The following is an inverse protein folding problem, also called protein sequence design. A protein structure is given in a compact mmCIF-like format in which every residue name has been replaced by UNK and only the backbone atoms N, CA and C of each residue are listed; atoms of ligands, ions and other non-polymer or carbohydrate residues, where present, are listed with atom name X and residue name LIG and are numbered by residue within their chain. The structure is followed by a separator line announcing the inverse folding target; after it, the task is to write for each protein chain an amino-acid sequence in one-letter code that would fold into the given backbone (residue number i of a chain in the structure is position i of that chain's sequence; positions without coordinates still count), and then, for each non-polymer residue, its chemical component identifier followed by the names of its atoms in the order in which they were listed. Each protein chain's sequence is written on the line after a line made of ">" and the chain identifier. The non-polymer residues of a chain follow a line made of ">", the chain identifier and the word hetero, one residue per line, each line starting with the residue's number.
data_IF_313846988984
#
_entry.id   IF_313846988984
#
_cell.length_a   1.000
_cell.length_b   1.000
_cell.length_c   1.000
_cell.angle_alpha   90.00
_cell.angle_beta   90.00
_cell.angle_gamma   90.00
#
_symmetry.space_group_name_H-M   'P 1'
#
loop_
_entity.id
_entity.type
_entity.pdbx_description
1 polymer ?
#
# COMPACT_ATOMS: atom_id res chain seq x y z
N UNK A 1 13.98 24.77 -5.32
CA UNK A 1 14.75 24.23 -4.46
C UNK A 1 14.01 23.48 -3.18
N UNK A 2 13.93 22.81 -2.59
CA UNK A 2 13.10 22.25 -1.40
C UNK A 2 13.48 22.93 -0.16
N UNK A 3 13.47 22.95 0.88
CA UNK A 3 13.77 23.68 2.24
C UNK A 3 13.31 23.08 3.59
N UNK A 4 13.59 22.82 4.87
CA UNK A 4 12.82 22.57 5.82
C UNK A 4 13.87 23.37 6.86
N UNK A 5 13.08 23.89 7.81
CA UNK A 5 13.15 24.50 9.17
C UNK A 5 14.02 23.24 10.28
N UNK A 6 14.93 23.33 10.69
CA UNK A 6 15.52 22.31 11.91
C UNK A 6 16.10 23.72 13.01
N UNK A 7 15.70 23.61 13.97
CA UNK A 7 16.30 24.16 15.51
C UNK A 7 15.86 25.81 14.69
N UNK A 8 15.18 26.45 14.04
CA UNK A 8 15.07 27.58 13.80
C UNK A 8 16.48 27.92 12.63
N UNK A 9 16.79 27.09 12.11
CA UNK A 9 17.56 27.01 10.81
C UNK A 9 16.65 26.51 9.49
N UNK A 10 17.32 27.29 8.00
CA UNK A 10 17.34 26.58 7.11
C UNK A 10 18.42 25.91 6.86
N UNK A 11 17.86 24.30 6.74
CA UNK A 11 17.96 23.13 5.58
C UNK A 11 17.73 23.27 4.53
N UNK A 12 19.20 23.51 3.24
CA UNK A 12 18.50 23.33 1.92
C UNK A 12 18.83 22.46 1.11
N UNK A 13 17.79 21.60 0.76
CA UNK A 13 17.74 20.18 0.05
C UNK A 13 18.65 20.05 -0.98
N UNK A 14 19.79 19.29 -1.09
CA UNK A 14 20.38 19.22 -2.50
C UNK A 14 19.68 18.11 -3.40
N UNK A 15 20.45 17.95 -4.52
CA UNK A 15 20.07 16.76 -5.00
C UNK A 15 20.61 15.78 -4.54
N UNK A 16 19.39 14.47 -4.86
CA UNK A 16 19.80 13.15 -3.80
C UNK A 16 19.21 12.15 -4.97
N UNK A 17 20.30 11.13 -4.81
CA UNK A 17 20.29 10.57 -5.53
C UNK A 17 18.86 8.70 -4.79
N UNK A 18 18.16 7.73 -5.91
CA UNK A 18 17.33 7.48 -6.04
C UNK A 18 17.27 6.69 -4.69
N UNK A 19 18.70 5.82 -4.41
CA UNK A 19 19.26 5.10 -3.63
C UNK A 19 18.83 5.09 -2.32
N UNK A 20 19.45 6.35 -1.96
CA UNK A 20 19.08 7.07 -0.57
C UNK A 20 18.20 7.43 -0.33
N UNK A 21 16.93 7.64 -0.74
CA UNK A 21 15.60 7.73 -0.50
C UNK A 21 15.54 6.10 -0.24
N UNK A 22 15.74 5.16 -0.93
CA UNK A 22 15.59 3.97 -1.04
C UNK A 22 15.99 3.37 0.62
N UNK A 23 17.39 3.83 0.94
CA UNK A 23 17.73 3.53 2.43
C UNK A 23 17.24 3.91 2.84
N UNK A 24 16.66 5.19 3.31
CA UNK A 24 15.84 6.33 4.16
C UNK A 24 14.80 5.43 4.61
N UNK A 25 14.04 5.25 3.63
CA UNK A 25 12.82 4.36 4.06
C UNK A 25 12.73 3.00 4.25
N UNK A 26 14.16 2.00 3.62
CA UNK A 26 14.46 1.03 4.81
C UNK A 26 14.74 1.03 6.26
N UNK A 27 15.13 2.26 6.86
CA UNK A 27 15.48 2.80 7.96
C UNK A 27 13.64 2.86 8.60
N UNK A 28 12.82 3.81 8.01
CA UNK A 28 11.81 3.97 8.38
C UNK A 28 10.67 2.87 8.65
N UNK A 29 10.64 1.74 7.63
CA UNK A 29 9.70 1.08 7.19
C UNK A 29 9.55 0.09 8.95
N UNK A 30 10.74 -0.92 9.45
CA UNK A 30 10.76 -1.23 10.28
C UNK A 30 10.12 -0.98 11.98
N UNK A 31 9.97 0.49 11.93
CA UNK A 31 9.32 1.41 13.07
C UNK A 31 8.13 1.74 13.01
N UNK A 32 7.46 1.31 11.94
CA UNK A 32 5.71 1.83 11.54
C UNK A 32 5.01 0.98 12.50
N UNK A 33 4.44 1.95 13.25
CA UNK A 33 2.77 1.13 14.05
C UNK A 33 2.29 1.41 13.47
N UNK A 34 0.94 0.83 13.45
CA UNK A 34 -0.84 0.55 12.81
C UNK A 34 -1.20 2.06 13.40
N UNK A 35 -1.04 2.76 14.18
CA UNK A 35 -1.94 3.92 14.58
C UNK A 35 -0.75 5.22 14.78
N UNK A 36 0.54 5.05 14.39
CA UNK A 36 1.79 6.16 14.73
C UNK A 36 1.48 7.30 12.82
N UNK A 37 1.82 8.37 13.90
CA UNK A 37 1.94 9.46 12.67
C UNK A 37 3.58 9.17 11.96
N UNK A 38 3.02 8.99 10.66
CA UNK A 38 4.17 8.39 9.52
C UNK A 38 5.29 9.95 9.37
N UNK A 39 4.74 10.92 9.30
CA UNK A 39 5.93 11.82 9.03
C UNK A 39 6.62 12.30 10.19
N UNK A 40 5.83 11.73 11.70
CA UNK A 40 6.93 12.20 13.02
C UNK A 40 7.52 11.07 12.88
N UNK A 41 7.29 9.40 12.69
CA UNK A 41 8.39 8.73 12.93
C UNK A 41 9.46 8.86 11.75
N UNK A 42 9.55 9.63 10.69
CA UNK A 42 10.55 9.66 9.55
C UNK A 42 11.27 11.02 10.34
N UNK A 43 10.60 11.89 10.78
CA UNK A 43 11.44 12.82 11.97
C UNK A 43 12.54 11.99 12.49
N UNK A 44 11.84 11.46 13.78
CA UNK A 44 12.88 10.82 14.19
C UNK A 44 13.78 10.07 13.93
N UNK A 45 13.53 9.10 12.50
CA UNK A 45 14.55 8.40 12.33
C UNK A 45 15.93 9.12 11.77
N UNK A 46 15.25 10.54 10.86
CA UNK A 46 16.45 11.38 10.70
C UNK A 46 16.99 11.99 12.02
N UNK A 47 16.36 12.48 12.99
CA UNK A 47 16.76 13.09 14.23
C UNK A 47 18.18 12.02 14.52
N UNK A 48 17.55 10.42 14.95
CA UNK A 48 18.52 9.48 15.08
C UNK A 48 19.57 9.43 14.46
N UNK A 49 19.88 9.53 12.92
CA UNK A 49 20.66 9.88 11.79
C UNK A 49 21.45 10.66 12.34
N UNK A 50 21.21 12.25 12.69
CA UNK A 50 21.97 13.35 12.83
C UNK A 50 22.58 12.76 14.26
N UNK A 51 21.90 11.94 15.38
CA UNK A 51 22.36 11.97 16.56
C UNK A 51 23.42 11.02 16.50
N UNK A 52 23.59 10.15 15.84
CA UNK A 52 24.77 8.91 15.02
C UNK A 52 25.87 9.89 14.65
N UNK A 53 25.93 10.88 14.28
CA UNK A 53 27.06 12.12 14.01
C UNK A 53 27.03 11.76 12.08
N UNK A 54 26.00 11.51 12.11
CA UNK A 54 25.72 12.01 10.43
C UNK A 54 25.49 13.77 9.74
N UNK A 55 25.97 14.17 9.33
CA UNK A 55 26.45 16.04 9.11
C UNK A 55 24.31 15.82 8.30
N UNK A 56 24.48 17.01 8.58
CA UNK A 56 22.85 17.25 7.51
C UNK A 56 23.00 17.04 6.24
N UNK A 57 24.29 17.57 5.86
CA UNK A 57 24.63 17.27 4.06
C UNK A 57 24.67 15.74 3.75
N UNK A 58 25.30 14.95 4.47
CA UNK A 58 25.30 13.50 4.26
C UNK A 58 23.80 12.86 3.57
N UNK A 59 23.75 12.23 2.25
CA UNK A 59 22.87 11.93 1.37
C UNK A 59 21.80 10.98 1.87
N UNK A 60 22.05 10.22 3.27
CA UNK A 60 20.87 9.64 3.78
C UNK A 60 20.23 10.58 4.24
N UNK A 61 20.20 11.61 5.30
CA UNK A 61 20.14 12.53 5.82
C UNK A 61 19.41 13.80 5.36
N UNK A 62 19.82 13.94 4.27
CA UNK A 62 19.25 14.31 2.79
C UNK A 62 18.04 14.21 2.42
N UNK A 63 17.98 12.69 1.94
CA UNK A 63 16.64 11.85 1.79
C UNK A 63 15.87 12.36 2.57
N UNK A 64 16.49 11.94 4.25
CA UNK A 64 15.22 12.02 5.28
C UNK A 64 14.40 13.49 5.59
N UNK A 65 15.47 14.47 4.97
CA UNK A 65 15.24 15.78 5.07
C UNK A 65 14.11 15.94 3.85
N UNK A 66 14.13 15.82 2.97
CA UNK A 66 13.37 15.65 1.44
C UNK A 66 12.05 14.89 2.12
N UNK A 67 12.12 13.76 2.36
CA UNK A 67 11.12 13.12 3.09
C UNK A 67 9.95 13.33 3.85
N UNK A 68 10.72 14.17 4.56
CA UNK A 68 9.76 14.66 5.90
C UNK A 68 9.28 15.78 5.18
N UNK A 69 9.78 17.39 4.16
CA UNK A 69 9.29 17.49 3.24
C UNK A 69 8.20 17.26 2.65
N UNK A 70 8.46 16.48 1.77
CA UNK A 70 7.24 15.91 0.95
C UNK A 70 5.90 15.67 2.25
N UNK A 71 6.53 14.76 2.82
CA UNK A 71 5.37 14.25 3.90
C UNK A 71 4.68 15.95 4.55
N UNK A 72 4.86 16.69 4.34
CA UNK A 72 4.43 18.04 4.94
C UNK A 72 4.77 18.47 6.11
N UNK A 73 6.12 18.45 6.41
CA UNK A 73 6.85 18.60 7.93
C UNK A 73 7.47 20.19 7.21
N UNK A 74 7.39 21.23 7.39
CA UNK A 74 7.85 22.47 7.60
C UNK A 74 8.98 23.24 8.10
N UNK A 75 8.88 22.61 10.00
CA UNK A 75 9.26 23.53 11.12
C UNK A 75 9.75 21.91 11.70
N UNK A 76 10.37 21.48 12.49
CA UNK A 76 11.39 20.46 13.43
C UNK A 76 12.45 21.16 14.38
N UNK A 77 11.93 21.19 15.46
CA UNK A 77 13.33 20.87 16.49
C UNK A 77 13.76 19.33 17.06
N UNK A 78 14.66 19.29 16.60
CA UNK A 78 15.45 18.07 17.09
C UNK A 78 16.59 18.11 18.27
N UNK A 79 16.47 17.63 19.37
CA UNK A 79 17.14 17.02 20.43
C UNK A 79 17.47 15.37 21.23
N UNK A 80 18.92 15.35 20.21
CA UNK A 80 19.68 14.12 20.40
C UNK A 80 18.67 13.39 19.62
N UNK A 81 18.29 12.04 19.56
CA UNK A 81 18.00 11.16 18.80
C UNK A 81 15.77 11.42 18.99
N UNK A 82 15.68 12.31 18.97
CA UNK A 82 14.11 12.84 19.27
C UNK A 82 14.06 14.11 18.12
N UNK A 83 12.95 13.82 17.34
CA UNK A 83 12.30 14.96 16.36
C UNK A 83 11.34 15.47 16.96
N UNK A 84 10.97 16.93 17.26
CA UNK A 84 9.57 17.14 17.28
C UNK A 84 8.92 18.29 16.23
N UNK A 85 8.21 18.04 15.63
CA UNK A 85 7.49 17.99 14.86
C UNK A 85 6.59 19.16 15.05
N UNK A 86 6.64 20.53 14.74
CA UNK A 86 6.44 21.58 15.40
C UNK A 86 5.40 22.39 14.43
N UNK A 87 5.48 22.32 12.96
CA UNK A 87 4.37 22.75 11.87
C UNK A 87 4.43 21.82 10.97
N UNK A 88 3.04 21.46 10.10
CA UNK A 88 3.41 20.12 9.45
C UNK A 88 2.23 20.53 8.29
N UNK A 89 2.09 20.23 7.32
CA UNK A 89 0.86 20.73 6.51
C UNK A 89 0.54 19.32 5.67
N UNK A 90 -0.63 19.32 5.56
CA UNK A 90 -1.35 17.93 4.48
C UNK A 90 -1.12 17.84 3.45
N UNK A 91 -0.04 16.82 2.56
CA UNK A 91 -0.39 16.58 1.56
C UNK A 91 -0.53 15.57 0.99
N UNK A 92 -0.51 15.32 -0.53
CA UNK A 92 -0.59 13.93 -1.34
C UNK A 92 0.04 12.84 -0.45
N UNK A 93 0.99 13.05 -0.43
CA UNK A 93 2.28 12.04 -0.23
C UNK A 93 1.48 11.48 1.13
N UNK A 94 1.38 12.27 2.48
CA UNK A 94 1.50 12.08 3.61
C UNK A 94 -0.24 11.26 3.79
N UNK A 95 -0.81 11.70 2.81
CA UNK A 95 -1.99 10.77 2.61
C UNK A 95 -1.98 9.45 1.32
N UNK A 96 -0.76 9.42 0.90
CA UNK A 96 -0.60 8.34 0.24
C UNK A 96 -1.24 8.38 -1.44
N UNK A 97 -2.06 9.29 -1.52
CA UNK A 97 -2.68 9.13 -2.82
C UNK A 97 -1.86 9.07 -3.97
N UNK A 98 -2.91 8.77 -4.98
CA UNK A 98 -2.22 8.30 -6.72
C UNK A 98 -1.19 9.60 -7.23
N UNK A 99 -1.95 10.81 -6.82
CA UNK A 99 -0.69 12.27 -7.74
C UNK A 99 0.15 12.14 -6.94
N UNK A 100 0.65 11.90 -5.66
CA UNK A 100 2.02 11.67 -5.30
C UNK A 100 3.23 10.57 -5.62
N UNK A 101 2.63 9.87 -6.84
CA UNK A 101 2.69 9.13 -7.24
C UNK A 101 3.21 9.42 -9.14
N UNK A 102 3.40 10.44 -9.49
CA UNK A 102 4.01 10.89 -10.16
C UNK A 102 5.68 10.61 -11.23
N UNK A 103 5.66 10.54 -12.90
CA UNK A 103 6.67 10.36 -12.90
C UNK A 103 8.24 10.28 -12.43
N UNK A 104 8.40 11.80 -12.39
CA UNK A 104 9.41 12.88 -11.96
C UNK A 104 9.83 11.89 -10.32
N UNK A 105 8.88 11.50 -9.77
CA UNK A 105 8.73 11.71 -7.94
C UNK A 105 8.97 10.04 -8.10
N UNK A 106 8.64 8.86 -9.32
CA UNK A 106 9.32 8.01 -9.18
C UNK A 106 10.67 7.64 -9.58
N UNK A 107 11.03 8.40 -10.77
CA UNK A 107 12.33 8.77 -11.30
C UNK A 107 13.31 8.70 -10.29
N UNK A 108 12.82 10.23 -9.32
CA UNK A 108 13.79 10.61 -8.48
C UNK A 108 14.07 9.48 -7.57
N UNK A 109 13.04 9.18 -6.64
CA UNK A 109 12.66 8.19 -5.46
C UNK A 109 11.83 8.89 -4.59
N UNK A 110 11.47 9.66 -4.64
CA UNK A 110 10.95 11.21 -3.84
C UNK A 110 9.39 10.08 -3.81
N UNK A 111 8.53 9.28 -4.22
CA UNK A 111 7.45 8.64 -4.43
C UNK A 111 7.31 7.76 -3.14
N UNK A 112 8.75 6.73 -3.23
CA UNK A 112 8.68 5.86 -1.73
C UNK A 112 8.02 6.21 -0.27
N UNK A 113 8.21 7.34 -0.19
CA UNK A 113 7.29 8.42 1.20
C UNK A 113 6.38 8.35 1.52
N UNK A 114 5.62 8.41 -0.36
CA UNK A 114 4.13 8.31 -0.39
C UNK A 114 3.70 6.63 -0.47
N UNK A 115 4.32 5.98 -0.92
CA UNK A 115 3.93 4.64 -1.33
C UNK A 115 3.90 3.92 0.54
N UNK A 116 5.12 4.33 1.49
CA UNK A 116 4.97 3.76 2.85
C UNK A 116 4.00 4.57 3.59
N UNK A 117 3.18 5.71 3.24
CA UNK A 117 2.25 6.07 3.59
C UNK A 117 1.12 5.30 3.08
N UNK A 118 1.06 5.35 2.34
CA UNK A 118 -0.39 4.54 1.19
C UNK A 118 -0.39 2.89 2.09
N UNK A 119 0.63 2.64 2.34
CA UNK A 119 1.04 0.88 2.66
C UNK A 119 0.59 0.32 3.63
N UNK A 120 0.43 1.02 4.59
CA UNK A 120 0.69 1.27 5.98
C UNK A 120 -0.68 1.87 6.46
N UNK A 121 -1.07 1.93 5.52
CA UNK A 121 -2.69 2.87 6.30
C UNK A 121 -3.83 2.51 6.09
N UNK A 122 -3.44 1.46 4.89
CA UNK A 122 -4.71 0.57 3.63
C UNK A 122 -5.98 0.38 4.88
N UNK A 123 -7.19 0.79 4.71
CA UNK A 123 -8.02 0.42 4.86
C UNK A 123 -9.19 -0.67 4.00
N UNK A 124 -9.32 -1.93 4.23
CA UNK A 124 -9.70 -2.88 3.23
C UNK A 124 -11.00 -2.94 3.95
N UNK A 125 -11.98 -3.39 3.08
CA UNK A 125 -13.83 -3.69 3.45
C UNK A 125 -13.71 -4.84 3.25
N UNK A 126 -13.95 -6.12 4.41
CA UNK A 126 -13.99 -7.44 3.80
C UNK A 126 -15.32 -7.93 4.23
N UNK A 127 -16.51 -7.98 3.84
CA UNK A 127 -18.13 -8.40 4.10
C UNK A 127 -18.92 -7.58 5.01
N UNK A 128 -18.49 -6.10 4.58
CA UNK A 128 -18.79 -4.94 5.63
C UNK A 128 -17.80 -4.45 6.74
N UNK A 129 -17.16 -5.25 7.23
CA UNK A 129 -16.05 -5.04 7.87
C UNK A 129 -15.26 -4.25 7.77
N UNK A 130 -14.20 -3.09 8.05
CA UNK A 130 -13.36 -2.23 8.11
C UNK A 130 -12.24 -2.86 8.55
N UNK A 131 -11.19 -3.05 7.77
CA UNK A 131 -9.98 -4.04 8.13
C UNK A 131 -8.82 -3.36 8.03
N UNK A 132 -8.29 -2.62 9.40
CA UNK A 132 -6.91 -1.92 8.77
C UNK A 132 -5.33 -3.03 8.83
N UNK A 133 -5.27 -3.22 7.39
CA UNK A 133 -4.44 -3.86 6.56
C UNK A 133 -2.95 -3.96 7.68
N UNK A 134 -2.51 -4.75 8.13
CA UNK A 134 -1.26 -4.39 8.89
C UNK A 134 -0.26 -5.33 7.74
N UNK A 135 0.63 -4.92 7.96
CA UNK A 135 2.09 -5.47 7.29
C UNK A 135 3.01 -6.73 7.90
N UNK A 136 2.60 -7.81 7.45
CA UNK A 136 3.16 -8.88 8.26
C UNK A 136 4.98 -8.96 7.81
N UNK A 137 5.55 -10.04 8.13
CA UNK A 137 6.72 -10.43 7.43
C UNK A 137 6.95 -10.81 6.55
N UNK A 138 8.01 -10.64 6.28
CA UNK A 138 8.75 -10.88 4.94
C UNK A 138 8.64 -12.47 4.54
N UNK A 139 8.54 -13.21 5.29
CA UNK A 139 8.59 -14.92 5.55
C UNK A 139 7.05 -15.10 5.56
N UNK A 140 6.04 -14.74 6.13
CA UNK A 140 4.78 -14.82 6.22
C UNK A 140 4.38 -14.70 4.63
N UNK A 141 4.61 -13.39 3.87
CA UNK A 141 4.49 -12.47 2.85
C UNK A 141 5.00 -13.39 1.73
N UNK A 142 6.02 -14.38 1.90
CA UNK A 142 6.34 -15.27 0.97
C UNK A 142 5.94 -16.43 0.44
N UNK A 143 5.59 -16.61 2.09
CA UNK A 143 4.95 -18.23 2.40
C UNK A 143 3.37 -17.95 1.75
N UNK A 144 2.83 -17.03 2.02
CA UNK A 144 1.50 -16.84 1.06
C UNK A 144 1.38 -16.60 -0.07
N UNK A 145 2.49 -15.58 -0.51
CA UNK A 145 2.66 -15.40 -2.15
C UNK A 145 2.95 -17.00 -2.96
N UNK A 146 3.96 -17.99 -2.45
CA UNK A 146 4.40 -19.20 -3.04
C UNK A 146 2.65 -20.00 -2.85
N UNK A 147 1.81 -19.47 -1.97
CA UNK A 147 0.40 -20.74 -1.97
C UNK A 147 -0.45 -20.11 -2.91
N UNK A 148 -0.86 -18.85 -3.04
CA UNK A 148 -1.19 -18.25 -3.70
C UNK A 148 -0.67 -18.97 -5.36
N UNK A 149 0.55 -18.58 -5.59
CA UNK A 149 1.03 -19.22 -7.34
C UNK A 149 0.57 -21.22 -6.83
N UNK A 150 1.02 -21.74 -6.30
CA UNK A 150 0.33 -22.90 -6.68
C UNK A 150 -0.88 -23.57 -6.85
N UNK A 151 -2.00 -22.36 -5.96
CA UNK A 151 -3.47 -22.44 -6.52
C UNK A 151 -3.84 -21.70 -7.42
N UNK A 152 -3.32 -21.10 -7.89
CA UNK A 152 -3.67 -20.37 -9.12
C UNK A 152 -3.97 -21.15 -11.04
N UNK A 153 -5.15 -21.13 -11.04
CA UNK A 153 -5.99 -21.66 -12.39
C UNK A 153 -5.42 -21.31 -13.47
N UNK A 154 -5.51 -21.79 -14.47
CA UNK A 154 -4.63 -21.22 -15.50
C UNK A 154 -5.35 -20.16 -15.95
N UNK A 155 -5.22 -19.32 -16.99
CA UNK A 155 -6.00 -17.91 -17.17
C UNK A 155 -6.34 -17.43 -16.33
N UNK A 156 -6.29 -17.33 -14.76
CA UNK A 156 -7.04 -16.60 -14.01
C UNK A 156 -6.18 -15.68 -13.06
N UNK A 157 -6.73 -14.14 -13.21
CA UNK A 157 -6.03 -13.56 -12.53
C UNK A 157 -5.20 -13.45 -11.28
N UNK A 158 -4.22 -13.17 -10.63
CA UNK A 158 -3.72 -13.60 -9.37
C UNK A 158 -4.40 -12.59 -7.98
N UNK A 159 -5.47 -11.38 -8.47
CA UNK A 159 -6.08 -11.23 -7.53
C UNK A 159 -7.17 -11.81 -7.13
N UNK A 160 -7.63 -12.51 -7.65
CA UNK A 160 -9.16 -14.02 -8.04
C UNK A 160 -8.47 -15.20 -6.95
N UNK A 161 -7.13 -15.21 -7.64
CA UNK A 161 -6.26 -16.52 -6.43
C UNK A 161 -6.37 -16.16 -5.25
N UNK A 162 -5.82 -14.92 -4.76
CA UNK A 162 -5.80 -14.30 -4.03
C UNK A 162 -7.05 -13.98 -2.78
N UNK A 163 -7.48 -13.57 -3.23
CA UNK A 163 -9.23 -13.76 -2.63
C UNK A 163 -10.24 -14.71 -2.34
N UNK A 164 -10.07 -16.01 -3.39
CA UNK A 164 -10.07 -17.16 -2.79
C UNK A 164 -9.15 -17.94 -1.72
N UNK A 165 -7.99 -17.69 -1.45
CA UNK A 165 -6.57 -17.83 -0.43
C UNK A 165 -7.65 -17.35 0.63
N UNK A 166 -8.05 -15.91 0.64
CA UNK A 166 -8.42 -15.53 1.88
C UNK A 166 -9.96 -15.84 1.99
N UNK A 167 -10.78 -16.38 1.17
CA UNK A 167 -11.80 -16.98 1.32
C UNK A 167 -11.84 -18.68 2.17
N UNK A 168 -10.53 -19.49 1.54
CA UNK A 168 -10.47 -20.74 2.02
C UNK A 168 -9.94 -20.60 3.80
N UNK A 169 -9.17 -19.61 3.93
CA UNK A 169 -8.51 -19.31 5.14
C UNK A 169 -9.70 -18.60 6.65
N UNK A 170 -10.54 -18.66 5.44
CA UNK A 170 -11.91 -17.24 6.91
C UNK A 170 -12.24 -18.62 7.35
N UNK A 171 -12.82 -19.82 6.25
CA UNK A 171 -13.80 -20.93 5.79
C UNK A 171 -13.05 -21.83 6.84
N UNK A 172 -12.00 -21.87 7.26
CA UNK A 172 -10.81 -22.64 8.35
C UNK A 172 -11.08 -22.23 9.43
N UNK A 173 -11.52 -21.11 9.82
CA UNK A 173 -12.29 -20.31 10.86
C UNK A 173 -10.95 -19.33 11.29
N UNK A 174 -10.18 -18.99 10.53
CA UNK A 174 -9.13 -17.86 10.65
C UNK A 174 -9.77 -16.47 10.70
N UNK A 175 -9.40 -15.78 11.34
CA UNK A 175 -9.50 -14.32 11.61
C UNK A 175 -8.69 -13.53 11.47
N UNK A 176 -8.60 -11.96 11.34
CA UNK A 176 -7.83 -10.87 11.28
C UNK A 176 -7.00 -11.31 11.89
N UNK A 177 -6.64 -11.35 13.52
CA UNK A 177 -6.17 -11.42 14.29
C UNK A 177 -5.08 -12.15 13.50
N UNK A 178 -4.88 -13.43 13.02
CA UNK A 178 -3.77 -14.44 12.33
C UNK A 178 -3.39 -13.92 11.37
N UNK A 179 -1.70 -13.60 11.54
CA UNK A 179 -0.79 -13.47 11.02
C UNK A 179 -1.23 -13.86 9.22
N UNK A 180 -1.12 -15.37 9.45
CA UNK A 180 -1.15 -15.72 7.88
C UNK A 180 -2.36 -14.97 7.18
N UNK A 181 -3.61 -15.18 7.51
CA UNK A 181 -4.81 -14.13 7.24
C UNK A 181 -4.74 -12.90 6.92
N UNK A 182 -3.86 -12.01 7.95
CA UNK A 182 -3.75 -11.01 7.58
C UNK A 182 -2.70 -10.69 6.67
N UNK A 183 -1.52 -12.15 6.24
CA UNK A 183 -0.72 -11.23 5.20
C UNK A 183 -1.13 -12.12 3.47
N UNK A 184 -2.39 -12.69 3.95
CA UNK A 184 -3.34 -12.73 2.70
C UNK A 184 -4.24 -11.36 2.53
N UNK A 185 -4.27 -10.69 3.23
CA UNK A 185 -5.44 -9.80 3.13
C UNK A 185 -4.42 -8.23 2.78
N UNK A 186 -2.89 -8.52 2.73
CA UNK A 186 -2.04 -7.68 2.90
C UNK A 186 -1.79 -7.18 1.11
N UNK A 187 -1.48 -8.83 0.66
CA UNK A 187 -1.42 -9.30 -0.63
C UNK A 187 -2.48 -9.07 -1.76
N UNK A 188 -3.81 -9.47 -0.92
CA UNK A 188 -5.09 -8.47 -1.92
C UNK A 188 -5.17 -7.35 -2.04
N UNK A 189 -4.41 -6.85 -1.12
CA UNK A 189 -4.19 -5.25 -0.61
C UNK A 189 -3.79 -4.58 -1.31
N UNK A 190 -2.21 -4.90 -1.81
CA UNK A 190 -1.06 -5.10 -2.79
C UNK A 190 -1.35 -5.03 -4.09
N UNK A 191 -2.31 -5.50 -4.33
CA UNK A 191 -2.89 -5.98 -6.19
C UNK A 191 -4.17 -4.47 -6.28
N UNK A 192 -4.44 -4.19 -5.26
CA UNK A 192 -5.11 -2.68 -5.13
C UNK A 192 -6.52 -3.17 -4.88
N UNK A 193 -7.10 -4.33 -4.45
CA UNK A 193 -8.34 -4.35 -3.68
C UNK A 193 -8.58 -3.39 -2.53
N UNK A 194 -9.66 -2.86 -2.60
CA UNK A 194 -10.07 -1.90 -1.47
C UNK A 194 -11.35 -2.90 -0.84
N UNK A 195 -12.26 -3.52 -1.61
CA UNK A 195 -13.18 -4.05 -0.52
C UNK A 195 -13.30 -5.49 -1.59
N UNK A 196 -13.52 -6.16 -0.73
CA UNK A 196 -13.88 -8.05 -0.93
C UNK A 196 -15.17 -8.14 0.00
N UNK A 197 -15.62 -9.21 -0.80
CA UNK A 197 -17.11 -9.78 -0.61
C UNK A 197 -17.16 -11.15 -0.90
N UNK A 198 -17.32 -12.15 0.63
CA UNK A 198 -16.30 -13.66 0.78
C UNK A 198 -18.07 -14.03 0.96
N UNK A 199 -18.86 -14.93 0.54
CA UNK A 199 -19.93 -16.13 0.70
C UNK A 199 -19.26 -16.99 0.66
N UNK A 200 -19.22 -17.61 2.36
CA UNK A 200 -18.70 -19.00 2.50
C UNK A 200 -20.05 -19.98 2.34
N UNK A 201 -21.20 -19.68 2.20
CA UNK A 201 -22.07 -20.52 2.06
C UNK A 201 -22.40 -20.80 0.84
N UNK A 202 -22.62 -19.66 -0.08
CA UNK A 202 -22.79 -19.99 -1.38
C UNK A 202 -21.85 -19.45 -2.61
N UNK A 203 -20.48 -20.20 -1.27
CA UNK A 203 -19.17 -20.43 -2.31
C UNK A 203 -18.67 -18.54 -3.47
N UNK A 204 -19.82 -17.58 -2.83
CA UNK A 204 -19.39 -16.72 -3.78
C UNK A 204 -18.24 -15.80 -3.82
N UNK A 205 -17.12 -15.26 -4.37
CA UNK A 205 -16.20 -14.28 -4.39
C UNK A 205 -16.22 -12.64 -5.28
N UNK A 206 -16.47 -11.48 -4.76
CA UNK A 206 -16.83 -10.40 -5.44
C UNK A 206 -15.30 -9.25 -4.91
N UNK A 207 -15.67 -8.39 -5.55
CA UNK A 207 -14.36 -7.60 -5.57
C UNK A 207 -15.04 -5.87 -5.65
N UNK A 208 -14.86 -4.75 -4.84
CA UNK A 208 -14.79 -3.53 -5.20
C UNK A 208 -14.06 -2.80 -6.05
N UNK A 209 -14.24 -2.03 -6.37
CA UNK A 209 -13.33 -1.10 -7.15
C UNK A 209 -11.78 -1.56 -6.74
N UNK A 210 -10.84 -1.46 -7.63
CA UNK A 210 -9.59 -1.62 -7.30
C UNK A 210 -8.66 0.20 -7.53
N UNK A 211 -7.96 0.08 -6.25
CA UNK A 211 -7.11 1.45 -5.97
C UNK A 211 -5.95 1.40 -6.57
N UNK A 212 -5.69 2.31 -7.66
CA UNK A 212 -4.20 2.56 -8.49
C UNK A 212 -3.12 2.94 -7.48
N UNK A 213 -3.65 3.72 -6.35
CA UNK A 213 -2.81 4.10 -5.59
C UNK A 213 -2.27 3.10 -4.60
N UNK A 214 -3.52 2.33 -4.22
CA UNK A 214 -2.44 1.28 -3.59
C UNK A 214 -1.57 -0.23 -4.47
N UNK A 215 -2.07 -0.31 -5.79
CA UNK A 215 -1.12 -1.05 -6.33
C UNK A 215 0.06 -0.34 -6.79
N UNK A 216 0.31 1.08 -7.34
CA UNK A 216 1.17 1.61 -7.44
C UNK A 216 2.14 1.36 -5.76
N UNK A 217 1.65 1.96 -4.90
CA UNK A 217 2.89 2.11 -3.90
C UNK A 217 3.52 0.95 -3.34
N UNK A 218 2.50 -0.56 -3.44
CA UNK A 218 3.66 -1.43 -3.54
C UNK A 218 4.57 -2.05 -4.61
N UNK A 219 3.96 -1.39 -5.68
CA UNK A 219 5.26 -2.00 -7.09
C UNK A 219 6.03 -0.94 -6.51
N UNK A 220 6.08 0.36 -6.10
CA UNK A 220 7.19 1.27 -5.53
C UNK A 220 8.36 1.06 -4.51
N UNK A 221 7.35 0.08 -3.70
CA UNK A 221 7.73 -0.30 -2.58
C UNK A 221 8.84 -1.36 -2.92
N UNK A 222 8.55 -2.33 -4.21
CA UNK A 222 8.78 -3.49 -4.79
C UNK A 222 10.35 -3.19 -5.41
N UNK A 223 10.41 -1.93 -5.85
CA UNK A 223 11.34 -1.09 -6.46
C UNK A 223 11.17 -1.26 -8.19
N UNK A 224 9.74 -1.22 -8.70
CA UNK A 224 9.65 -1.02 -10.48
C UNK A 224 9.55 0.11 -10.54
N UNK A 225 10.41 -0.01 -11.69
CA UNK A 225 10.54 1.66 -12.31
C UNK A 225 9.27 2.00 -12.85
N UNK A 226 9.34 3.24 -13.65
CA UNK A 226 8.40 4.05 -14.47
C UNK A 226 7.23 3.53 -15.24
N UNK A 227 8.08 2.07 -15.90
CA UNK A 227 7.46 1.98 -17.21
C UNK A 227 6.57 0.56 -16.78
N UNK A 228 7.09 -0.01 -15.51
CA UNK A 228 6.61 -1.26 -15.11
C UNK A 228 5.55 -0.75 -14.43
N UNK A 229 5.52 0.76 -13.72
CA UNK A 229 4.81 0.95 -12.77
C UNK A 229 3.66 1.88 -13.86
N UNK A 230 3.54 2.56 -14.93
CA UNK A 230 2.12 2.75 -15.66
C UNK A 230 1.79 1.19 -16.49
N UNK A 231 2.28 0.35 -16.40
CA UNK A 231 1.73 -1.30 -16.51
C UNK A 231 0.40 -1.29 -15.56
N UNK A 232 1.31 -0.79 -14.33
CA UNK A 232 0.43 -1.11 -12.91
C UNK A 232 -1.00 -0.27 -13.38
N UNK A 233 -0.82 1.03 -13.40
CA UNK A 233 -1.95 2.12 -13.47
C UNK A 233 -2.87 1.78 -14.84
N UNK A 234 -2.26 0.97 -15.76
CA UNK A 234 -3.23 0.46 -17.22
C UNK A 234 -3.87 -0.88 -16.92
N UNK A 235 -3.09 -2.08 -15.82
CA UNK A 235 -3.74 -2.92 -15.38
C UNK A 235 -5.15 -2.93 -14.12
N UNK A 236 -4.46 -1.98 -13.41
CA UNK A 236 -5.67 -1.67 -12.39
C UNK A 236 -6.69 -0.15 -13.29
N UNK A 237 -6.54 0.49 -13.81
CA UNK A 237 -7.87 0.69 -14.97
C UNK A 237 -8.03 -0.43 -15.42
N UNK A 238 -7.80 -0.95 -16.32
CA UNK A 238 -8.57 -1.92 -17.42
C UNK A 238 -9.21 -3.23 -16.63
N UNK A 239 -8.63 -3.61 -15.32
CA UNK A 239 -9.64 -4.23 -14.30
C UNK A 239 -10.58 -3.54 -13.98
N UNK A 240 -10.94 -2.56 -13.53
CA UNK A 240 -11.99 -1.28 -13.09
C UNK A 240 -13.41 -1.21 -13.98
N UNK A 241 -12.54 -1.09 -15.11
CA UNK A 241 -13.26 -1.02 -16.21
C UNK A 241 -13.74 -1.97 -16.94
N UNK A 242 -13.51 -3.43 -16.80
CA UNK A 242 -14.44 -4.72 -17.11
C UNK A 242 -15.27 -5.09 -15.50
N UNK A 243 -15.22 -4.62 -14.63
CA UNK A 243 -16.06 -4.25 -13.36
C UNK A 243 -17.31 -3.52 -13.89
N UNK A 244 -17.09 -2.58 -14.38
CA UNK A 244 -18.09 -1.28 -14.78
C UNK A 244 -18.70 -1.93 -16.10
N UNK A 245 -18.28 -2.23 -16.75
CA UNK A 245 -18.44 -2.63 -18.03
C UNK A 245 -20.10 -3.95 -17.70
N UNK A 246 -19.48 -5.07 -16.40
CA UNK A 246 -20.21 -6.06 -16.24
C UNK A 246 -21.56 -5.99 -15.24
N UNK A 247 -21.12 -4.40 -14.84
CA UNK A 247 -22.28 -3.91 -13.82
C UNK A 247 -23.48 -3.42 -14.79
N UNK A 248 -22.56 -2.40 -15.97
CA UNK A 248 -23.70 -1.90 -16.60
C UNK A 248 -24.64 -2.83 -17.56
N UNK A 249 -24.26 -4.35 -17.80
CA UNK A 249 -24.71 -5.52 -18.63
C UNK A 249 -25.74 -6.18 -17.69
N UNK A 250 -25.39 -5.97 -16.71
CA UNK A 250 -26.55 -6.91 -15.57
C UNK A 250 -27.52 -5.87 -15.61
N UNK A 251 -27.58 -4.51 -15.20
CA UNK A 251 -28.62 -3.38 -15.48
C UNK A 251 -29.09 -3.37 -16.32
N UNK A 252 -29.03 -3.49 -17.66
CA UNK A 252 -29.15 -3.60 -19.20
C UNK A 252 -30.17 -4.72 -19.15
N UNK A 253 -30.50 -5.74 -18.01
CA UNK A 253 -31.51 -6.99 -18.27
C UNK A 253 -32.45 -7.07 -17.76
N UNK A 254 -32.51 -6.47 -16.19
CA UNK A 254 -34.06 -6.33 -15.79
C UNK A 254 -33.99 -5.13 -14.75
N UNK A 255 -34.84 -4.08 -15.31
CA UNK A 255 -35.41 -3.31 -14.02
C UNK A 255 -36.00 -3.60 -12.72
N UNK A 256 -34.78 -3.75 -11.80
CA UNK A 256 -35.70 -3.99 -10.51
C UNK A 256 -34.71 -4.37 -9.39
N UNK A 257 -33.62 -3.29 -9.05
CA UNK A 257 -33.22 -3.46 -7.48
C UNK A 257 -31.79 -2.25 -7.30
N UNK A 258 -31.82 -1.40 -6.71
CA UNK A 258 -30.56 -0.79 -6.52
C UNK A 258 -29.78 -1.26 -5.86
N UNK A 259 -28.85 -2.56 -5.81
CA UNK A 259 -27.80 -3.33 -5.52
C UNK A 259 -26.50 -2.71 -6.14
N UNK A 260 -25.12 -2.18 -5.49
CA UNK A 260 -24.14 -1.72 -5.62
C UNK A 260 -23.46 -2.18 -6.10
N UNK A 261 -22.57 -1.95 -7.22
CA UNK A 261 -21.34 -2.49 -8.47
C UNK A 261 -21.35 -3.96 -7.41
N UNK A 262 -21.63 -5.20 -8.53
CA UNK A 262 -21.41 -6.62 -7.99
C UNK A 262 -20.85 -7.20 -9.31
N UNK A 263 -19.68 -7.86 -9.30
CA UNK A 263 -19.32 -9.19 -9.99
C UNK A 263 -19.37 -10.18 -9.17
N UNK A 264 -20.72 -11.09 -9.35
CA UNK A 264 -20.66 -12.73 -9.30
C UNK A 264 -19.43 -13.61 -9.93
N UNK A 265 -18.28 -13.79 -9.28
CA UNK A 265 -17.70 -14.67 -10.14
C UNK A 265 -17.95 -15.83 -9.74
N UNK A 266 -18.57 -17.40 -10.55
CA UNK A 266 -18.86 -18.42 -10.41
C UNK A 266 -18.37 -19.37 -9.34
N UNK A 267 -18.37 -19.86 -8.20
CA UNK A 267 -18.28 -20.90 -7.58
C UNK A 267 -17.09 -21.48 -7.24
N UNK A 268 -16.09 -20.82 -6.70
CA UNK A 268 -14.84 -21.22 -6.81
C UNK A 268 -13.98 -22.16 -5.48
N UNK A 269 -14.59 -22.91 -4.57
CA UNK A 269 -14.54 -23.50 -3.94
C UNK A 269 -14.68 -25.29 -4.68
N UNK A 270 -13.36 -25.76 -4.61
CA UNK A 270 -13.31 -27.09 -5.38
C UNK A 270 -14.69 -27.54 -4.33
N UNK A 271 -15.24 -28.34 -5.30
CA UNK A 271 -16.36 -29.85 -5.23
C UNK A 271 -15.24 -30.64 -5.23
N UNK A 272 -14.81 -31.36 -3.88
CA UNK A 272 -14.60 -32.39 -3.97
C UNK A 272 -15.00 -33.66 -4.86
N UNK A 273 -13.97 -33.95 -5.81
CA UNK A 273 -14.69 -34.63 -6.49
C UNK A 273 -14.78 -36.20 -6.21
N UNK A 274 -15.98 -36.66 -5.60
CA UNK A 274 -16.07 -38.17 -5.17
C UNK A 274 -15.91 -39.14 -6.10
N UNK A 275 -14.14 -39.90 -5.92
CA UNK A 275 -14.20 -40.74 -6.17
C UNK A 275 -15.34 -42.00 -5.98
#
# INVERSE_FOLDING_TARGET
>A
MSSIRLNGQYVLIKDIEKKDFAAFVNLVLPKIQPTGSIPHLAANVLAELLAEGKAQTDPLAQAGFEICASLGVKNMWIDGATANVTEETPTDAAAGLETAFGFAAIQSGLALGGAMCNAFRRVVKVNEQEVLVVRQSREDMMKVAQMASSMKNVNEPIFITAGRLLGSRMKEGKTFADAELMAVLCMVSDLGATAIRIDLEAGTLGFGQFSTANAMASAILQGLDAEKLKQVRESVHNINEQFRRATEKQQGGNAGKSQQQQLQVPSVMGTRRRR
#
